data_IF_253543943123
#
_entry.id   IF_253543943123
#
_cell.length_a   1.000
_cell.length_b   1.000
_cell.length_c   1.000
_cell.angle_alpha   90.00
_cell.angle_beta   90.00
_cell.angle_gamma   90.00
#
_symmetry.space_group_name_H-M   'P 1'
#
loop_
_entity.id
_entity.type
_entity.pdbx_description
1 polymer ?
#
# COMPACT_ATOMS: atom_id res chain seq x y z
N UNK A 1 -11.65 -9.14 6.19
CA UNK A 1 -11.12 -7.92 5.82
C UNK A 1 -10.17 -8.37 4.14
N UNK A 2 -10.42 -7.81 2.88
CA UNK A 2 -9.54 -7.56 1.72
C UNK A 2 -8.19 -6.66 1.49
N UNK A 3 -7.54 -6.78 1.77
CA UNK A 3 -6.29 -5.64 1.65
C UNK A 3 -5.44 -6.10 -0.01
N UNK A 4 -5.65 -4.50 -1.01
CA UNK A 4 -4.62 -5.12 -1.81
C UNK A 4 -3.73 -4.03 -1.98
N UNK A 5 -2.21 -4.00 -2.23
CA UNK A 5 -1.43 -3.21 -2.43
C UNK A 5 -0.76 -2.76 -3.47
N UNK A 6 -0.95 -1.73 -3.90
CA UNK A 6 -0.17 -1.49 -4.74
C UNK A 6 1.43 -1.10 -5.26
N UNK A 7 1.93 -1.41 -5.74
CA UNK A 7 3.36 -1.48 -5.25
C UNK A 7 4.54 -1.29 -6.65
N UNK A 8 5.60 -1.24 -6.57
CA UNK A 8 6.70 -1.55 -7.32
C UNK A 8 8.02 -2.09 -6.51
N UNK A 9 8.68 -2.75 -7.52
CA UNK A 9 10.05 -3.50 -7.09
C UNK A 9 11.47 -2.41 -6.74
N UNK A 10 10.96 -1.20 -7.12
CA UNK A 10 11.73 -0.37 -7.00
C UNK A 10 12.08 1.00 -5.72
N UNK A 11 10.78 0.51 -5.29
CA UNK A 11 10.37 1.82 -4.19
C UNK A 11 10.26 1.62 -2.53
N UNK A 12 11.56 1.56 -2.02
CA UNK A 12 11.74 1.47 -0.86
C UNK A 12 10.77 1.72 0.10
N UNK A 13 9.57 2.57 0.55
CA UNK A 13 8.65 2.76 0.76
C UNK A 13 7.68 1.02 0.65
N UNK A 14 7.56 0.68 -0.40
CA UNK A 14 6.63 -0.21 -1.02
C UNK A 14 7.51 -1.52 -0.07
N UNK A 15 8.54 -1.71 0.11
CA UNK A 15 9.25 -2.62 0.74
C UNK A 15 8.89 -2.65 2.36
N UNK A 16 8.81 -1.03 2.53
CA UNK A 16 8.90 -1.07 4.41
C UNK A 16 7.20 -1.56 4.73
N UNK A 17 6.49 -1.15 3.70
CA UNK A 17 4.97 -1.83 3.65
C UNK A 17 4.71 -3.27 3.54
N UNK A 18 5.30 -3.45 2.77
CA UNK A 18 5.58 -5.04 2.88
C UNK A 18 5.78 -5.76 4.01
N UNK A 19 6.91 -5.22 4.63
CA UNK A 19 8.00 -5.94 5.64
C UNK A 19 7.06 -5.65 6.76
N UNK A 20 6.16 -4.73 7.32
CA UNK A 20 5.22 -4.66 7.91
C UNK A 20 4.03 -5.67 8.24
N UNK A 21 3.44 -5.69 6.84
CA UNK A 21 2.22 -6.38 6.88
C UNK A 21 3.22 -8.08 7.06
N UNK A 22 4.32 -8.36 6.62
CA UNK A 22 4.39 -9.51 6.88
C UNK A 22 4.85 -9.72 8.64
N UNK A 23 5.40 -8.88 9.15
CA UNK A 23 5.70 -8.95 10.16
C UNK A 23 4.40 -9.24 11.19
N UNK A 24 3.53 -9.11 10.47
CA UNK A 24 2.28 -8.82 11.32
C UNK A 24 1.35 -9.99 10.43
N UNK A 25 2.09 -10.37 9.88
CA UNK A 25 1.39 -12.28 9.55
C UNK A 25 -0.23 -11.79 8.68
N UNK A 26 -0.39 -10.47 7.46
CA UNK A 26 -1.48 -9.77 7.22
C UNK A 26 -1.40 -10.36 5.69
N UNK A 27 -2.50 -11.01 5.48
CA UNK A 27 -2.49 -11.54 3.96
C UNK A 27 -3.06 -10.46 3.04
N UNK A 28 -2.43 -10.09 1.90
CA UNK A 28 -2.61 -9.08 0.97
C UNK A 28 -2.31 -9.40 -0.53
N UNK A 29 -3.16 -9.10 -1.27
CA UNK A 29 -2.83 -9.04 -2.77
C UNK A 29 -2.00 -8.03 -3.38
N UNK A 30 -0.88 -8.48 -4.03
CA UNK A 30 0.27 -7.25 -4.28
C UNK A 30 -0.03 -7.36 -6.08
N UNK A 31 -0.02 -5.39 -6.13
CA UNK A 31 -0.19 -5.28 -7.79
C UNK A 31 0.86 -4.72 -8.13
N UNK A 32 1.72 -5.12 -8.78
CA UNK A 32 2.63 -4.38 -9.52
C UNK A 32 2.65 -3.52 -10.47
N UNK A 33 2.65 -2.13 -9.91
CA UNK A 33 2.05 -1.43 -11.17
C UNK A 33 2.73 -1.03 -12.45
N UNK A 34 3.82 -2.01 -12.28
CA UNK A 34 5.04 -1.47 -13.78
C UNK A 34 4.47 -3.05 -14.33
N UNK A 35 3.98 -4.21 -14.29
CA UNK A 35 3.47 -5.46 -14.83
C UNK A 35 1.94 -5.56 -15.14
N UNK A 36 1.39 -4.72 -14.42
CA UNK A 36 -0.37 -5.02 -14.87
C UNK A 36 -0.60 -3.63 -15.23
N UNK A 37 -1.05 -3.62 -16.72
CA UNK A 37 -1.21 -2.47 -17.08
C UNK A 37 -1.93 -0.92 -17.08
N UNK A 38 -3.22 -1.57 -16.65
CA UNK A 38 -3.53 -0.33 -16.03
C UNK A 38 -3.84 -0.13 -14.39
N UNK A 39 -2.59 -0.72 -13.79
CA UNK A 39 -2.65 0.12 -12.51
C UNK A 39 -2.40 0.70 -11.87
N UNK A 40 -1.09 1.66 -12.91
CA UNK A 40 -0.47 2.79 -12.56
C UNK A 40 -1.73 4.06 -12.78
N UNK A 41 -2.50 3.88 -13.60
CA UNK A 41 -3.68 4.60 -14.34
C UNK A 41 -4.83 4.62 -12.87
N UNK A 42 -5.11 3.64 -12.08
CA UNK A 42 -5.77 3.45 -10.92
C UNK A 42 -5.35 3.94 -10.13
N UNK A 43 -4.10 3.82 -9.57
CA UNK A 43 -3.38 4.91 -8.58
C UNK A 43 -3.53 6.15 -8.51
N UNK A 44 -3.45 6.74 -9.78
CA UNK A 44 -3.50 8.11 -10.72
C UNK A 44 -4.82 8.59 -10.13
N UNK A 45 -6.16 7.70 -10.94
CA UNK A 45 -7.22 8.19 -11.16
C UNK A 45 -7.59 8.14 -9.38
N UNK A 46 -7.14 7.58 -8.61
CA UNK A 46 -7.73 7.67 -6.84
C UNK A 46 -7.13 8.45 -5.85
N UNK A 47 -5.68 8.71 -6.36
CA UNK A 47 -5.03 9.26 -5.75
C UNK A 47 -4.13 10.76 -6.34
N UNK A 48 -4.85 11.10 -7.73
CA UNK A 48 -4.08 12.44 -8.49
C UNK A 48 -2.45 12.90 -8.74
N UNK A 49 -1.72 11.18 -9.03
CA UNK A 49 -0.62 11.13 -9.07
C UNK A 49 -0.21 9.70 -8.75
N UNK A 50 1.09 9.59 -8.77
CA UNK A 50 1.75 8.37 -9.45
C UNK A 50 2.26 7.88 -8.20
N UNK A 51 1.56 7.03 -7.10
CA UNK A 51 1.81 7.51 -5.44
C UNK A 51 1.87 6.04 -4.60
N UNK A 52 2.71 5.25 -4.50
CA UNK A 52 2.75 4.03 -4.72
C UNK A 52 3.55 3.99 -2.70
N UNK A 53 3.84 2.86 -2.08
CA UNK A 53 2.66 2.14 -1.77
C UNK A 53 1.32 2.72 -2.15
N UNK A 54 0.04 1.94 -1.82
CA UNK A 54 -0.87 2.44 -1.69
C UNK A 54 -2.16 1.31 -1.14
N UNK A 55 -2.36 1.33 0.20
CA UNK A 55 -3.24 0.01 0.52
C UNK A 55 -4.66 0.23 -0.05
N UNK A 56 -5.76 -0.69 -0.60
CA UNK A 56 -6.91 -0.55 -0.68
C UNK A 56 -7.64 -1.92 0.54
N UNK A 57 -8.27 -1.10 1.38
CA UNK A 57 -8.61 -2.36 2.08
C UNK A 57 -10.21 -2.23 2.35
N UNK A 58 -10.45 -3.26 1.80
CA UNK A 58 -12.14 -3.72 1.57
C UNK A 58 -12.89 -2.26 0.56
N UNK A 59 -12.10 -1.98 -0.51
CA UNK A 59 -12.10 -0.90 -0.86
C UNK A 59 -12.09 0.18 -0.84
N UNK A 60 -11.41 0.66 -0.13
CA UNK A 60 -11.47 2.32 0.32
C UNK A 60 -9.69 2.25 0.38
N UNK A 61 -9.42 3.04 -0.78
CA UNK A 61 -7.74 3.37 -0.23
C UNK A 61 -7.36 4.54 -0.02
N UNK A 62 -6.39 4.20 0.72
CA UNK A 62 -5.16 4.56 1.83
C UNK A 62 -3.81 4.56 1.58
N UNK A 63 -3.42 5.93 1.96
CA UNK A 63 -1.76 6.20 1.49
C UNK A 63 -1.35 5.70 2.91
N UNK A 64 -0.67 4.81 2.92
CA UNK A 64 -0.03 4.52 4.38
C UNK A 64 1.81 4.72 4.60
N UNK A 65 2.23 5.86 4.00
CA UNK A 65 2.95 6.81 4.26
C UNK A 65 3.21 7.84 4.03
N UNK A 66 4.41 8.90 4.16
CA UNK A 66 4.39 10.23 3.81
C UNK A 66 5.61 10.26 3.08
N UNK A 67 5.63 10.65 1.89
CA UNK A 67 6.76 11.08 1.68
C UNK A 67 8.16 11.83 2.39
N UNK A 68 9.11 11.31 2.51
CA UNK A 68 10.12 11.69 3.72
C UNK A 68 9.47 11.68 4.78
N UNK A 69 8.94 11.62 5.27
CA UNK A 69 8.48 10.78 6.32
C UNK A 69 8.70 8.96 6.97
N UNK A 70 8.05 8.64 5.92
CA UNK A 70 7.83 7.08 6.03
C UNK A 70 6.41 6.34 6.34
N UNK A 71 6.90 5.47 6.86
CA UNK A 71 5.32 4.48 7.17
C UNK A 71 4.61 4.76 7.69
N UNK A 72 3.37 5.00 8.18
CA UNK A 72 2.20 5.22 8.90
C UNK A 72 2.11 3.68 9.80
N UNK A 73 3.22 3.37 10.91
CA UNK A 73 2.37 1.98 11.75
C UNK A 73 1.81 2.30 12.39
N UNK A 74 1.02 3.17 12.90
CA UNK A 74 0.42 3.17 14.21
C UNK A 74 -0.73 3.66 13.42
N UNK A 75 -0.99 4.22 12.29
CA UNK A 75 -2.38 4.62 12.16
C UNK A 75 -3.07 3.30 10.94
N UNK A 76 -1.53 2.42 10.33
CA UNK A 76 -1.85 1.09 9.62
C UNK A 76 -2.53 0.34 10.56
N UNK A 77 -1.77 0.30 12.06
CA UNK A 77 -2.07 -1.11 13.01
C UNK A 77 -4.10 -0.86 13.38
N UNK A 78 -3.95 0.52 13.67
CA UNK A 78 -5.56 0.78 13.79
C UNK A 78 -6.13 -0.07 12.65
N UNK A 79 -5.82 0.76 11.48
CA UNK A 79 -7.12 0.48 10.25
C UNK A 79 -7.27 -1.14 9.98
N UNK A 80 -6.07 -1.94 10.32
CA UNK A 80 -5.69 -3.45 9.79
C UNK A 80 -6.15 -4.13 11.43
N UNK A 81 -6.42 -3.88 12.48
CA UNK A 81 -7.10 -4.17 13.10
C UNK A 81 -5.96 -5.06 14.15
N UNK A 82 -4.65 -4.29 14.13
CA UNK A 82 -3.16 -5.05 14.94
C UNK A 82 -3.53 -4.43 16.03
N UNK A 83 -3.56 -5.03 17.23
CA UNK A 83 -3.03 -4.08 18.57
C UNK A 83 -1.84 -3.70 19.06
#
# INVERSE_FOLDING_TARGET
MELIVYSSPWCGDCREAKRFLAKHNISYKEINIEEVPDAAQEVIAHTGKRAIPQFVIDGKWVQPYTPGKGFHYEEMSKLLGIE
#
